data_IF_629598738587
#
_entry.id   IF_629598738587
#
_cell.length_a   1.000
_cell.length_b   1.000
_cell.length_c   1.000
_cell.angle_alpha   90.00
_cell.angle_beta   90.00
_cell.angle_gamma   90.00
#
_symmetry.space_group_name_H-M   'P 1'
#
loop_
_entity.id
_entity.type
_entity.pdbx_description
1 polymer ?
#
# COMPACT_ATOMS: atom_id res chain seq x y z
N UNK A 1 -9.69 13.80 5.67
CA UNK A 1 -9.64 11.72 5.55
C UNK A 1 -8.94 11.72 4.39
N UNK A 2 -8.17 10.59 4.64
CA UNK A 2 -7.11 10.04 3.78
C UNK A 2 -8.40 9.27 3.12
N UNK A 3 -7.87 8.28 2.02
CA UNK A 3 -7.95 7.30 1.37
C UNK A 3 -6.92 6.55 1.44
N UNK A 4 -7.35 4.97 1.89
CA UNK A 4 -6.28 3.99 1.58
C UNK A 4 -6.17 3.05 1.02
N UNK A 5 -4.83 2.36 0.94
CA UNK A 5 -4.86 1.40 0.35
C UNK A 5 -4.04 0.38 0.67
N UNK A 6 -4.51 -1.16 0.57
CA UNK A 6 -3.57 -2.25 1.44
C UNK A 6 -2.82 -2.80 -0.15
N UNK A 7 -1.74 -3.18 0.21
CA UNK A 7 -0.82 -4.04 -0.88
C UNK A 7 -0.08 -4.96 -0.16
N UNK A 8 -0.45 -6.63 -0.61
CA UNK A 8 0.41 -6.89 -0.38
C UNK A 8 1.16 -8.42 -0.95
N UNK A 9 1.90 -9.20 -0.91
CA UNK A 9 2.70 -10.10 -1.35
C UNK A 9 2.37 -11.38 -0.99
N UNK A 10 1.65 -11.98 -2.14
CA UNK A 10 0.88 -13.37 -1.98
C UNK A 10 -0.32 -13.91 -3.01
N UNK A 11 -0.48 -15.15 -2.79
CA UNK A 11 -1.67 -15.56 -3.67
C UNK A 11 -2.35 -14.92 -3.54
N UNK A 12 -2.96 -14.64 -5.56
CA UNK A 12 -4.17 -13.61 -6.05
C UNK A 12 -5.35 -14.44 -5.15
N UNK A 13 -6.18 -13.36 -4.67
CA UNK A 13 -7.61 -13.96 -3.72
C UNK A 13 -9.01 -14.56 -5.03
N UNK A 14 -9.27 -15.83 -4.84
CA UNK A 14 -10.45 -16.35 -5.87
C UNK A 14 -11.36 -14.48 -6.05
N UNK A 15 -12.17 -14.13 -4.67
CA UNK A 15 -13.00 -13.19 -4.95
C UNK A 15 -12.87 -11.99 -3.66
N UNK A 16 -13.50 -11.05 -3.85
CA UNK A 16 -13.41 -10.14 -3.22
C UNK A 16 -13.59 -9.82 -1.63
N UNK A 17 -14.22 -11.53 -1.16
CA UNK A 17 -14.41 -11.89 0.57
C UNK A 17 -13.22 -12.63 0.48
N UNK A 18 -12.81 -13.49 0.05
CA UNK A 18 -11.46 -13.93 -0.05
C UNK A 18 -10.26 -12.95 0.45
N UNK A 19 -10.91 -11.80 -0.48
CA UNK A 19 -9.25 -10.51 -0.13
C UNK A 19 -9.22 -10.38 1.16
N UNK A 20 -10.63 -9.92 1.49
CA UNK A 20 -11.25 -9.11 2.71
C UNK A 20 -10.79 -10.51 3.78
N UNK A 21 -10.78 -11.28 3.55
CA UNK A 21 -10.35 -12.09 4.78
C UNK A 21 -9.14 -12.31 5.04
N UNK A 22 -8.54 -12.49 3.80
CA UNK A 22 -6.46 -12.19 3.70
C UNK A 22 -6.29 -11.29 4.69
N UNK A 23 -6.77 -9.79 4.41
CA UNK A 23 -6.25 -8.60 4.70
C UNK A 23 -6.40 -8.72 6.30
N UNK A 24 -7.39 -8.96 6.58
CA UNK A 24 -8.33 -9.46 7.90
C UNK A 24 -7.25 -10.13 8.84
N UNK A 25 -6.72 -11.02 8.22
CA UNK A 25 -5.52 -12.04 8.85
C UNK A 25 -4.08 -11.57 8.87
N UNK A 26 -3.88 -10.93 7.95
CA UNK A 26 -2.39 -9.87 7.78
C UNK A 26 -2.57 -8.56 8.50
N UNK A 27 -3.71 -8.00 8.30
CA UNK A 27 -3.80 -6.48 9.58
C UNK A 27 -3.35 -7.15 10.64
N UNK A 28 -4.06 -8.32 11.20
CA UNK A 28 -4.15 -8.86 12.37
C UNK A 28 -2.45 -9.27 12.81
N UNK A 29 -2.30 -9.81 12.16
CA UNK A 29 -0.51 -10.29 11.98
C UNK A 29 0.91 -9.25 11.88
N UNK A 30 0.39 -8.47 11.35
CA UNK A 30 1.74 -7.29 10.82
C UNK A 30 1.12 -6.03 11.21
N UNK A 31 0.02 -5.63 11.76
CA UNK A 31 0.03 -4.46 12.07
C UNK A 31 -0.35 -4.26 13.80
N UNK A 32 -1.16 -5.04 14.24
CA UNK A 32 -2.24 -5.61 15.40
C UNK A 32 -1.30 -5.56 16.12
N UNK A 33 -0.70 -7.10 16.39
CA UNK A 33 -0.13 -8.36 17.10
C UNK A 33 1.63 -7.37 16.79
N UNK A 34 2.17 -6.37 16.98
CA UNK A 34 2.82 -5.42 16.82
C UNK A 34 4.85 -6.48 16.69
N UNK A 35 4.24 -7.42 16.14
CA UNK A 35 5.66 -8.15 15.28
C UNK A 35 5.67 -7.07 14.51
N UNK A 36 6.42 -5.71 14.27
CA UNK A 36 6.99 -5.26 13.12
C UNK A 36 8.43 -6.12 12.69
N UNK A 37 7.97 -6.86 11.51
CA UNK A 37 9.14 -7.68 10.59
C UNK A 37 9.48 -6.57 9.37
N UNK A 38 10.77 -6.79 9.42
CA UNK A 38 11.24 -6.49 8.11
C UNK A 38 10.41 -6.69 6.53
N UNK A 39 10.01 -5.33 5.83
CA UNK A 39 9.41 -5.54 4.69
C UNK A 39 10.12 -7.14 3.93
N UNK A 40 9.28 -7.59 3.38
CA UNK A 40 9.48 -8.62 2.20
C UNK A 40 9.78 -7.69 1.00
N UNK A 41 11.27 -8.54 -0.27
CA UNK A 41 11.89 -7.83 -0.85
C UNK A 41 10.78 -7.05 -2.31
N UNK A 42 9.90 -7.88 -2.51
CA UNK A 42 8.85 -7.23 -3.00
C UNK A 42 8.34 -6.34 -2.71
N UNK A 43 8.07 -6.00 -1.50
CA UNK A 43 7.45 -4.80 -0.77
C UNK A 43 7.99 -3.54 -0.83
N UNK A 44 9.56 -4.18 -0.13
CA UNK A 44 10.66 -2.79 -0.28
C UNK A 44 10.40 -2.57 -2.25
N UNK A 45 11.00 -3.37 -2.70
CA UNK A 45 10.51 -2.93 -4.15
C UNK A 45 9.48 -1.77 -4.64
N UNK A 46 8.66 -2.60 -4.39
CA UNK A 46 7.46 -1.58 -4.43
C UNK A 46 7.14 -0.32 -3.97
N UNK A 47 7.17 -0.06 -2.69
CA UNK A 47 7.65 1.08 -2.10
C UNK A 47 8.52 2.03 -2.83
N UNK A 48 9.81 1.85 -3.15
CA UNK A 48 10.75 2.07 -3.65
C UNK A 48 10.41 2.82 -5.08
N UNK A 49 9.44 2.57 -5.36
CA UNK A 49 8.65 1.95 -7.10
C UNK A 49 7.79 3.33 -6.84
N UNK A 50 6.73 3.36 -5.97
CA UNK A 50 5.98 4.64 -5.45
C UNK A 50 6.62 5.62 -5.04
N UNK A 51 7.62 5.56 -4.33
CA UNK A 51 8.65 6.79 -3.68
C UNK A 51 9.37 7.66 -5.17
N UNK A 52 10.23 6.65 -6.17
CA UNK A 52 10.07 7.10 -7.68
C UNK A 52 9.15 7.90 -8.11
N UNK A 53 8.12 8.03 -8.04
CA UNK A 53 7.01 8.76 -8.99
C UNK A 53 6.37 9.65 -7.83
N UNK A 54 6.60 9.36 -6.39
CA UNK A 54 5.69 10.16 -5.57
C UNK A 54 6.78 10.64 -4.38
N UNK A 55 7.72 11.47 -4.19
CA UNK A 55 8.59 11.72 -3.11
C UNK A 55 7.54 11.56 -1.93
N UNK A 56 8.10 10.93 -1.16
CA UNK A 56 7.69 11.09 0.50
C UNK A 56 7.24 12.46 1.20
N UNK A 57 6.73 12.25 2.44
CA UNK A 57 6.03 13.41 2.69
C UNK A 57 6.85 14.22 3.70
N UNK A 58 7.27 15.22 3.38
CA UNK A 58 8.59 15.94 4.18
C UNK A 58 10.04 15.77 3.66
N UNK A 59 10.29 15.09 2.02
CA UNK A 59 11.04 15.28 1.56
C UNK A 59 11.53 16.16 0.98
N UNK A 60 12.65 17.20 1.34
CA UNK A 60 12.91 18.78 1.91
C UNK A 60 11.90 19.60 0.32
N UNK A 61 11.16 20.21 0.86
CA UNK A 61 11.07 20.95 -0.80
C UNK A 61 11.15 20.84 -1.96
N UNK A 62 10.37 19.95 -2.42
CA UNK A 62 10.52 19.77 -4.08
C UNK A 62 9.10 20.01 -4.29
N UNK A 63 8.43 20.96 -5.12
CA UNK A 63 7.49 21.53 -4.93
C UNK A 63 6.29 21.02 -5.53
N UNK A 64 6.32 19.13 -5.40
CA UNK A 64 4.91 18.40 -5.54
C UNK A 64 4.89 18.31 -4.46
N UNK A 65 3.32 18.71 -3.72
CA UNK A 65 2.85 17.97 -2.70
C UNK A 65 2.82 16.34 -2.78
N UNK A 66 3.27 16.21 -1.85
CA UNK A 66 3.38 14.80 -1.91
C UNK A 66 2.07 14.17 -1.68
N UNK A 67 1.82 12.79 -2.04
CA UNK A 67 0.35 12.65 -2.53
C UNK A 67 0.25 11.60 -0.65
N UNK A 68 0.88 11.25 -0.05
CA UNK A 68 1.21 10.31 0.80
C UNK A 68 0.41 11.09 2.08
N UNK A 69 -0.36 10.36 2.90
CA UNK A 69 -1.76 10.84 4.06
C UNK A 69 -0.45 11.59 5.13
N UNK A 70 0.82 10.61 5.16
CA UNK A 70 1.52 10.29 6.67
C UNK A 70 3.01 10.46 5.85
N UNK A 71 4.45 10.78 6.24
CA UNK A 71 5.47 10.68 5.92
C UNK A 71 5.97 9.39 6.67
N UNK A 72 7.06 8.34 5.70
CA UNK A 72 7.77 7.14 5.92
C UNK A 72 7.01 6.66 5.40
N UNK A 73 6.90 6.63 3.83
CA UNK A 73 6.07 5.03 3.36
C UNK A 73 6.73 4.36 3.44
N UNK A 74 8.24 3.76 3.72
CA UNK A 74 8.71 2.87 4.02
C UNK A 74 8.32 1.88 5.44
N UNK A 75 8.38 2.77 6.52
CA UNK A 75 7.84 2.30 7.65
C UNK A 75 6.76 1.77 8.19
N UNK A 76 5.55 2.19 6.83
CA UNK A 76 4.45 1.46 6.87
C UNK A 76 4.17 -0.05 6.44
N UNK A 77 5.41 -0.71 5.65
CA UNK A 77 5.47 -1.51 5.18
C UNK A 77 5.77 -2.57 6.60
N UNK A 78 5.59 -4.11 6.40
CA UNK A 78 5.66 -4.96 7.85
C UNK A 78 5.28 -5.83 6.82
N UNK A 79 6.41 -6.93 6.76
CA UNK A 79 6.74 -8.52 6.23
C UNK A 79 5.78 -8.11 4.84
N UNK A 80 5.18 -9.17 4.38
CA UNK A 80 4.35 -9.46 3.46
C UNK A 80 3.27 -8.13 2.67
N UNK A 81 3.34 -7.20 3.63
CA UNK A 81 1.96 -6.27 3.76
C UNK A 81 2.76 -4.57 3.76
N UNK A 82 2.42 -4.24 2.77
CA UNK A 82 1.83 -2.84 3.11
C UNK A 82 0.60 -2.45 2.99
N UNK A 83 0.40 -1.37 4.09
CA UNK A 83 -0.54 -0.50 4.57
C UNK A 83 -0.60 1.07 4.29
N UNK A 84 -0.92 2.31 3.55
CA UNK A 84 -0.61 3.14 3.41
C UNK A 84 -2.08 4.13 3.09
N UNK A 85 -2.01 5.63 3.42
CA UNK A 85 -3.07 6.48 3.10
C UNK A 85 -2.53 7.54 1.61
N UNK A 86 -3.21 7.97 1.58
CA UNK A 86 -2.89 9.26 0.67
C UNK A 86 -4.27 10.53 0.53
N UNK A 87 -3.92 11.34 0.33
CA UNK A 87 -4.91 12.26 -0.10
C UNK A 87 -6.12 12.28 -0.63
N UNK A 88 -7.04 12.35 -0.50
CA UNK A 88 -8.72 11.84 -1.45
C UNK A 88 -8.91 12.66 -2.65
N UNK A 89 -8.25 13.70 -2.61
CA UNK A 89 -8.19 14.39 -3.63
C UNK A 89 -7.08 13.99 -4.73
N UNK A 90 -6.18 13.44 -4.86
CA UNK A 90 -4.88 13.14 -5.65
C UNK A 90 -5.40 11.68 -5.59
N UNK A 91 -6.35 10.60 -5.01
CA UNK A 91 -6.43 9.04 -4.71
C UNK A 91 -6.66 8.49 -6.15
N UNK A 92 -7.13 9.60 -6.85
CA UNK A 92 -7.64 8.55 -8.34
C UNK A 92 -6.77 8.53 -8.98
N UNK A 93 -5.42 9.65 -9.07
CA UNK A 93 -4.43 9.49 -10.10
C UNK A 93 -3.05 8.82 -9.70
N UNK A 94 -3.04 8.81 -7.75
CA UNK A 94 -2.29 7.98 -7.09
C UNK A 94 -2.81 6.24 -7.11
N UNK A 95 -3.81 5.70 -7.25
CA UNK A 95 -4.43 4.08 -6.59
C UNK A 95 -3.79 3.67 -8.01
N UNK A 96 -4.45 5.09 -9.31
CA UNK A 96 -3.59 3.95 -11.10
C UNK A 96 -2.62 3.38 -10.89
N UNK A 97 -1.57 4.47 -10.63
CA UNK A 97 -0.26 3.85 -10.55
C UNK A 97 0.52 3.12 -9.84
N UNK A 98 -0.22 3.34 -8.29
CA UNK A 98 -0.03 2.37 -7.49
C UNK A 98 -0.39 0.87 -7.65
N UNK A 99 -1.53 0.59 -8.66
CA UNK A 99 -2.32 -0.79 -9.04
C UNK A 99 -1.28 -0.98 -10.11
N UNK A 100 -0.38 -0.16 -10.88
CA UNK A 100 0.14 -0.41 -12.00
C UNK A 100 1.76 -1.34 -11.89
N UNK A 101 2.07 -0.65 -10.44
CA UNK A 101 3.46 -0.88 -10.19
C UNK A 101 3.16 -1.79 -9.39
N UNK A 102 1.74 -2.56 -8.82
CA UNK A 102 1.78 -3.67 -8.09
C UNK A 102 1.45 -5.14 -8.67
N UNK A 103 1.18 -4.79 -10.08
CA UNK A 103 0.75 -5.67 -11.42
C UNK A 103 2.06 -6.10 -11.86
N UNK A 104 3.45 -5.05 -11.68
CA UNK A 104 4.86 -5.75 -12.31
C UNK A 104 5.23 -6.59 -10.97
N UNK A 105 4.97 -6.62 -9.93
CA UNK A 105 5.72 -7.59 -8.80
C UNK A 105 4.79 -8.40 -8.94
N UNK A 106 3.53 -8.92 -9.17
CA UNK A 106 2.21 -9.58 -8.92
C UNK A 106 2.09 -9.52 -7.48
N UNK A 107 1.65 -8.24 -6.99
CA UNK A 107 1.17 -7.61 -6.07
C UNK A 107 -0.67 -7.39 -5.71
N UNK A 108 -0.85 -8.03 -4.73
CA UNK A 108 -2.34 -7.93 -4.43
C UNK A 108 -2.61 -6.47 -3.80
N UNK A 109 -3.71 -5.76 -4.88
CA UNK A 109 -3.66 -4.20 -3.93
C UNK A 109 -5.40 -4.53 -3.45
N UNK A 110 -5.87 -4.06 -2.50
CA UNK A 110 -7.42 -4.38 -1.87
C UNK A 110 -7.17 -2.33 -1.58
N UNK A 111 -8.55 -2.38 -1.73
CA UNK A 111 -9.58 -1.00 -1.30
C UNK A 111 -9.72 -1.51 0.03
N UNK A 112 -9.71 -1.19 0.80
CA UNK A 112 -10.28 -1.44 2.28
C UNK A 112 -11.80 -0.84 2.54
N UNK A 113 -12.02 0.67 1.84
CA UNK A 113 -13.30 1.56 1.51
C UNK A 113 -14.66 0.64 0.62
N UNK A 114 -13.54 0.67 -0.42
CA UNK A 114 -14.61 -0.30 -1.22
C UNK A 114 -14.61 -1.95 -0.84
N UNK A 115 -13.75 -2.54 -0.13
CA UNK A 115 -14.01 -3.94 0.07
C UNK A 115 -13.75 -4.79 -1.30
N UNK A 116 -12.82 -4.47 -1.89
CA UNK A 116 -12.53 -5.65 -3.59
C UNK A 116 -11.25 -5.40 -3.79
N UNK A 117 -10.95 -5.64 -4.17
CA UNK A 117 -9.31 -6.15 -5.15
C UNK A 117 -9.43 -5.12 -6.58
N UNK A 118 -7.93 -4.45 -6.50
CA UNK A 118 -7.94 -3.68 -7.31
C UNK A 118 -7.48 -4.00 -8.78
N UNK A 119 -7.89 -4.40 -9.67
CA UNK A 119 -7.01 -4.66 -10.58
C UNK A 119 -6.83 -3.65 -11.69
#
# INVERSE_FOLDING_TARGET
>A
MSYDLVVWDGPAPADDAGAAAEYGRLYMKYIELSAVRPPWPTITEYVQALLRRWPDLGAHDLGETSPWASSGLMSNASGPLLYFGMGRDVAGTVVSGAVAEARLRNLVVYDPQERRVRS
#
